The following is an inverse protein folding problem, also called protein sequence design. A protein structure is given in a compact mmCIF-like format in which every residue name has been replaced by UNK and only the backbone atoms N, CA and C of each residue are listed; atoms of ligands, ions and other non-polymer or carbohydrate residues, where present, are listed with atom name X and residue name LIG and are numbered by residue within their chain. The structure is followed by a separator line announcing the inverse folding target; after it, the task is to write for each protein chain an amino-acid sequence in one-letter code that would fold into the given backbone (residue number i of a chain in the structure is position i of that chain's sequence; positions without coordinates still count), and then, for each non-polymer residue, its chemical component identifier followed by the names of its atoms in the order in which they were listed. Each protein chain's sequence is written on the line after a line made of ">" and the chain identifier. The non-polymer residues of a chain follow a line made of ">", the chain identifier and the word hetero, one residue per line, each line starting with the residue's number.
data_IF_848961540688
#
_entry.id   IF_848961540688
#
_cell.length_a   1.000
_cell.length_b   1.000
_cell.length_c   1.000
_cell.angle_alpha   90.00
_cell.angle_beta   90.00
_cell.angle_gamma   90.00
#
_symmetry.space_group_name_H-M   'P 1'
#
loop_
_entity.id
_entity.type
_entity.pdbx_description
1 polymer ?
#
# COMPACT_ATOMS: atom_id res chain seq x y z
N UNK A 1 1.98 38.74 21.74
CA UNK A 1 1.26 38.43 20.76
C UNK A 1 2.61 38.65 19.88
N UNK A 2 3.72 38.16 18.98
CA UNK A 2 4.69 38.66 17.93
C UNK A 2 4.31 37.98 16.65
N UNK A 3 3.33 39.07 16.10
CA UNK A 3 3.78 38.66 14.40
C UNK A 3 4.73 38.80 13.65
N UNK A 4 4.92 37.60 13.08
CA UNK A 4 6.07 37.45 12.02
C UNK A 4 4.81 38.08 10.50
N UNK A 5 5.75 38.99 10.11
CA UNK A 5 5.42 39.62 8.93
C UNK A 5 6.39 38.22 7.76
N UNK A 6 5.21 37.79 7.12
CA UNK A 6 5.63 36.48 5.80
C UNK A 6 6.31 37.67 4.67
N UNK A 7 7.13 38.07 4.58
CA UNK A 7 7.92 38.70 3.71
C UNK A 7 7.44 37.56 2.03
N UNK A 8 6.92 38.09 1.04
CA UNK A 8 6.13 37.69 -0.21
C UNK A 8 7.90 37.94 -1.07
N UNK A 9 8.35 36.61 -1.24
CA UNK A 9 9.68 36.55 -1.93
C UNK A 9 10.36 35.58 -2.35
N UNK A 10 10.45 35.13 -0.73
CA UNK A 10 11.10 33.60 -1.09
C UNK A 10 10.14 32.41 -1.19
N UNK A 11 10.57 31.82 -2.54
CA UNK A 11 10.04 30.12 -3.04
C UNK A 11 9.96 29.57 -2.04
N UNK A 12 9.46 28.77 -1.67
CA UNK A 12 9.43 28.60 0.10
C UNK A 12 10.10 26.99 -0.27
N UNK A 13 11.03 27.43 0.67
CA UNK A 13 12.12 26.31 0.44
C UNK A 13 11.61 25.18 0.95
N UNK A 14 11.69 23.81 0.76
CA UNK A 14 11.24 22.58 1.59
C UNK A 14 11.70 22.75 2.76
N UNK A 15 10.59 22.82 3.94
CA UNK A 15 11.76 22.66 5.50
C UNK A 15 12.44 21.44 5.47
N UNK A 16 13.74 21.11 5.47
CA UNK A 16 14.36 19.87 5.90
C UNK A 16 14.18 19.97 7.76
N UNK A 17 14.06 19.44 8.07
CA UNK A 17 13.68 18.86 9.89
C UNK A 17 14.06 17.41 9.95
N UNK A 18 14.78 17.29 10.85
CA UNK A 18 14.58 15.89 11.72
C UNK A 18 14.00 15.08 11.22
N UNK A 19 12.70 15.53 11.38
CA UNK A 19 11.46 15.08 11.18
C UNK A 19 10.81 14.97 9.52
N UNK A 20 11.58 16.01 8.83
CA UNK A 20 11.18 16.32 7.53
C UNK A 20 12.57 16.08 6.53
N UNK A 21 12.56 14.53 6.08
CA UNK A 21 13.47 14.43 5.11
C UNK A 21 12.72 13.32 4.02
N UNK A 22 13.28 14.71 2.89
CA UNK A 22 12.83 13.86 1.54
C UNK A 22 13.98 12.84 1.61
N UNK A 23 13.18 11.23 0.87
CA UNK A 23 14.53 10.41 0.62
C UNK A 23 15.07 10.73 -0.48
N UNK A 24 16.54 10.21 -0.61
CA UNK A 24 17.44 10.31 -2.15
C UNK A 24 17.01 9.65 -3.14
N UNK A 25 16.03 8.85 -2.99
CA UNK A 25 15.15 7.97 -4.40
C UNK A 25 14.91 8.90 -5.43
N UNK A 26 15.27 8.14 -6.55
CA UNK A 26 14.84 8.37 -8.00
C UNK A 26 14.17 7.46 -8.78
N UNK A 27 13.32 7.72 -9.43
CA UNK A 27 12.42 7.38 -10.40
C UNK A 27 13.56 5.62 -10.68
N UNK A 28 14.73 5.71 -10.91
CA UNK A 28 15.72 4.89 -11.19
C UNK A 28 15.85 3.56 -10.17
N UNK A 29 15.48 4.17 -8.86
CA UNK A 29 15.56 3.67 -7.60
C UNK A 29 14.69 1.90 -7.51
N UNK A 30 13.63 2.20 -7.94
CA UNK A 30 12.64 1.24 -7.97
C UNK A 30 11.79 0.92 -9.07
N UNK A 31 11.27 -0.63 -9.05
CA UNK A 31 10.93 -0.95 -10.22
C UNK A 31 9.38 -1.57 -10.04
N UNK A 32 8.42 -1.92 -11.53
CA UNK A 32 7.54 -2.61 -11.18
C UNK A 32 7.73 -3.98 -10.81
N UNK A 33 6.21 -4.25 -9.86
CA UNK A 33 6.45 -5.70 -9.09
C UNK A 33 7.61 -5.24 -7.63
N UNK A 34 8.49 -4.23 -7.28
CA UNK A 34 8.97 -4.44 -6.14
C UNK A 34 7.67 -4.11 -4.84
N UNK A 35 8.31 -4.85 -3.88
CA UNK A 35 7.41 -4.40 -2.41
C UNK A 35 8.06 -3.76 -1.96
N UNK A 36 7.55 -3.04 -1.58
CA UNK A 36 8.56 -1.55 -0.53
C UNK A 36 7.66 -1.15 0.62
N UNK A 37 7.81 -0.82 1.64
CA UNK A 37 7.52 -0.37 2.61
C UNK A 37 7.60 1.30 3.11
N UNK A 38 6.23 1.60 3.59
CA UNK A 38 6.53 3.25 3.78
C UNK A 38 5.00 3.60 4.80
N UNK A 39 5.54 4.92 5.32
CA UNK A 39 4.50 5.58 6.04
C UNK A 39 3.13 5.39 5.10
N UNK A 40 1.73 5.08 5.97
CA UNK A 40 0.39 4.87 5.56
C UNK A 40 -0.38 5.18 6.32
N UNK A 41 -1.22 6.39 6.21
CA UNK A 41 -2.62 6.70 6.69
C UNK A 41 -3.49 6.39 6.34
N UNK A 42 -4.12 6.29 6.87
CA UNK A 42 -6.25 6.23 7.05
C UNK A 42 -6.50 6.40 8.29
N UNK A 43 -8.14 7.23 7.77
CA UNK A 43 -8.97 7.64 8.32
C UNK A 43 -9.45 6.24 9.97
N UNK A 44 -9.38 6.83 11.32
CA UNK A 44 -9.66 5.79 11.86
C UNK A 44 -11.59 5.85 11.72
N UNK A 45 -11.99 4.61 11.47
CA UNK A 45 -13.07 4.35 11.06
C UNK A 45 -13.72 3.47 12.52
N UNK A 46 -12.81 2.83 13.47
CA UNK A 46 -13.09 2.15 14.65
C UNK A 46 -13.42 2.92 15.81
N UNK A 47 -14.78 3.19 16.28
CA UNK A 47 -15.30 3.80 17.73
C UNK A 47 -14.39 3.52 18.84
N UNK A 48 -13.92 1.93 18.67
CA UNK A 48 -13.75 1.46 19.86
C UNK A 48 -12.33 1.53 20.05
N UNK A 49 -11.36 2.46 18.99
CA UNK A 49 -10.01 2.04 19.14
C UNK A 49 -9.85 3.58 20.39
N UNK A 50 -8.66 3.10 21.39
CA UNK A 50 -8.30 3.58 22.17
C UNK A 50 -7.64 4.63 21.95
N UNK A 51 -7.46 5.73 22.52
CA UNK A 51 -6.71 7.26 22.49
C UNK A 51 -5.27 7.10 22.70
N UNK A 52 -4.76 5.77 23.40
CA UNK A 52 -3.33 5.73 23.52
C UNK A 52 -2.97 5.22 22.45
N UNK A 53 -3.19 4.57 21.63
CA UNK A 53 -2.78 3.88 20.39
C UNK A 53 -1.62 4.61 19.68
N UNK A 54 -0.11 4.44 19.83
CA UNK A 54 0.73 5.07 19.48
C UNK A 54 1.04 5.12 17.86
N UNK A 55 -0.06 4.86 17.41
CA UNK A 55 -0.27 5.02 15.39
C UNK A 55 -1.63 6.12 15.63
N UNK A 56 -2.40 6.15 16.90
CA UNK A 56 -3.56 6.93 16.41
C UNK A 56 -3.28 8.54 16.55
N UNK A 57 -3.52 9.53 15.29
CA UNK A 57 -3.09 11.24 15.41
C UNK A 57 -4.45 11.50 15.01
N UNK A 58 -4.57 12.80 15.71
CA UNK A 58 -5.64 13.88 15.30
C UNK A 58 -5.09 14.94 14.35
N UNK A 59 -5.74 14.81 12.94
CA UNK A 59 -5.93 16.08 12.56
C UNK A 59 -7.01 16.68 11.90
N UNK A 60 -6.33 18.05 11.54
CA UNK A 60 -7.54 18.84 11.52
C UNK A 60 -8.81 18.42 10.86
N UNK A 61 -8.74 16.99 10.13
CA UNK A 61 -9.96 16.86 9.56
C UNK A 61 -10.46 15.11 10.76
N UNK A 62 -10.30 14.95 11.54
CA UNK A 62 -10.43 14.15 11.93
C UNK A 62 -9.41 13.03 12.61
N UNK A 63 -9.25 11.72 13.26
CA UNK A 63 -8.95 10.75 13.78
C UNK A 63 -7.99 10.24 12.72
N UNK A 64 -7.03 9.91 12.60
CA UNK A 64 -5.69 9.06 11.42
C UNK A 64 -5.22 8.11 11.94
N UNK A 65 -5.30 7.09 11.65
CA UNK A 65 -3.83 5.94 11.83
C UNK A 65 -3.13 6.19 11.52
N UNK A 66 -1.41 5.60 11.85
CA UNK A 66 -0.46 6.40 11.11
C UNK A 66 0.45 4.78 11.43
N UNK A 67 0.70 4.04 10.01
CA UNK A 67 1.55 3.17 10.49
C UNK A 67 2.06 3.10 9.20
N UNK A 68 3.39 1.63 9.23
CA UNK A 68 4.28 1.63 7.91
C UNK A 68 3.63 0.51 7.35
N UNK A 69 3.50 0.20 5.96
CA UNK A 69 2.75 -0.34 4.87
C UNK A 69 3.63 -0.99 4.05
N UNK A 70 3.30 -2.63 3.76
CA UNK A 70 4.13 -2.67 2.73
C UNK A 70 2.93 -2.76 1.24
N UNK A 71 3.78 -2.38 -0.01
CA UNK A 71 2.72 -1.69 -1.34
C UNK A 71 3.95 -2.53 -2.33
N UNK A 72 2.63 -3.38 -3.05
CA UNK A 72 3.83 -3.75 -4.40
C UNK A 72 3.41 -2.58 -5.89
N UNK A 73 4.28 -1.95 -6.31
CA UNK A 73 4.49 -1.17 -7.31
C UNK A 73 3.92 -1.95 -8.33
N UNK A 74 3.17 -1.05 -8.99
CA UNK A 74 2.25 -1.44 -10.29
C UNK A 74 2.81 -0.89 -11.72
N UNK A 75 2.57 0.65 -10.95
CA UNK A 75 3.16 1.79 -12.26
C UNK A 75 4.19 2.49 -11.68
N UNK A 76 4.80 3.31 -12.55
CA UNK A 76 5.93 4.28 -12.42
C UNK A 76 5.45 5.22 -13.70
N UNK A 77 5.21 6.56 -12.76
CA UNK A 77 4.92 7.73 -13.55
C UNK A 77 6.48 8.78 -13.36
N UNK A 78 6.17 10.23 -13.90
CA UNK A 78 7.26 10.96 -13.74
C UNK A 78 7.90 11.13 -12.52
N UNK A 79 7.01 11.44 -11.73
CA UNK A 79 6.74 11.88 -10.29
C UNK A 79 6.43 10.85 -8.86
N UNK A 80 5.56 10.07 -9.51
CA UNK A 80 5.01 9.17 -8.28
C UNK A 80 5.03 7.27 -8.97
N UNK A 81 4.85 6.66 -8.04
CA UNK A 81 4.20 5.40 -7.98
C UNK A 81 3.23 5.32 -8.30
N UNK A 82 2.17 4.32 -8.74
CA UNK A 82 1.27 4.05 -8.53
C UNK A 82 0.96 2.66 -7.81
N UNK A 83 0.30 1.89 -6.40
CA UNK A 83 0.89 1.01 -5.63
C UNK A 83 -0.33 0.48 -5.25
N UNK A 84 -0.32 -0.74 -4.76
CA UNK A 84 -1.33 -1.49 -4.30
C UNK A 84 -1.12 -2.06 -2.89
N UNK A 85 -2.13 -2.03 -1.63
CA UNK A 85 -1.19 -2.35 -0.76
C UNK A 85 -1.38 -3.50 -0.37
N UNK A 86 -0.63 -4.26 0.96
CA UNK A 86 -0.78 -5.25 1.40
C UNK A 86 -1.11 -5.20 2.88
N UNK A 87 -1.97 -6.52 3.42
CA UNK A 87 -3.15 -6.30 4.48
C UNK A 87 -2.43 -7.50 5.32
N UNK A 88 -2.35 -7.85 6.64
CA UNK A 88 -2.19 -9.50 7.41
C UNK A 88 -3.47 -9.27 8.06
N UNK A 89 -4.70 -9.50 7.88
CA UNK A 89 -5.80 -10.24 8.51
C UNK A 89 -5.70 -11.17 10.07
N UNK A 90 -4.60 -10.66 10.79
CA UNK A 90 -4.11 -11.47 11.71
C UNK A 90 -5.05 -11.18 12.48
N UNK A 91 -5.52 -12.77 13.05
CA UNK A 91 -6.15 -13.20 13.96
C UNK A 91 -7.66 -13.71 13.25
N UNK A 92 -7.83 -13.72 12.06
CA UNK A 92 -9.48 -13.46 11.53
C UNK A 92 -9.43 -13.71 9.93
N UNK A 93 -8.00 -13.96 9.62
CA UNK A 93 -8.17 -14.48 8.45
C UNK A 93 -8.68 -13.45 7.24
N UNK A 94 -8.23 -13.42 5.69
CA UNK A 94 -9.35 -12.86 4.49
C UNK A 94 -10.78 -13.15 4.71
N UNK A 95 -11.00 -14.41 5.06
CA UNK A 95 -12.65 -15.39 5.36
C UNK A 95 -13.69 -14.34 6.44
N UNK A 96 -12.86 -13.57 7.18
CA UNK A 96 -14.09 -12.56 8.27
C UNK A 96 -14.25 -11.37 7.37
N UNK A 97 -13.95 -11.39 6.14
CA UNK A 97 -14.58 -10.23 5.14
C UNK A 97 -15.88 -10.23 4.62
N UNK A 98 -16.66 -9.53 4.32
CA UNK A 98 -17.64 -10.09 3.47
C UNK A 98 -17.53 -10.28 2.50
N UNK A 99 -18.19 -11.88 1.65
CA UNK A 99 -17.28 -12.65 0.62
C UNK A 99 -17.42 -11.89 -0.70
N UNK A 100 -18.14 -10.72 -0.90
CA UNK A 100 -18.31 -9.77 -1.94
C UNK A 100 -16.77 -8.69 -1.78
N UNK A 101 -16.20 -8.78 -0.68
CA UNK A 101 -14.53 -7.97 -0.92
C UNK A 101 -13.98 -8.68 -0.78
N UNK A 102 -13.92 -9.90 0.00
CA UNK A 102 -12.85 -11.11 -0.71
C UNK A 102 -12.19 -11.12 -1.89
N UNK A 103 -13.10 -11.20 -3.02
CA UNK A 103 -12.55 -11.03 -4.29
C UNK A 103 -11.84 -10.28 -4.78
N UNK A 104 -11.31 -9.32 -4.09
CA UNK A 104 -10.77 -7.61 -4.22
C UNK A 104 -9.08 -7.99 -3.80
N UNK A 105 -8.78 -8.97 -3.03
CA UNK A 105 -7.90 -9.56 -2.44
C UNK A 105 -7.16 -10.89 -2.93
N UNK A 106 -5.89 -10.89 -2.85
CA UNK A 106 -5.00 -11.94 -3.25
C UNK A 106 -3.91 -12.46 -2.69
N UNK A 107 -3.85 -13.83 -2.07
CA UNK A 107 -2.88 -14.14 -1.24
C UNK A 107 -1.03 -13.75 -1.87
N UNK A 108 -0.32 -13.63 -1.09
CA UNK A 108 1.29 -14.06 -1.50
C UNK A 108 1.78 -15.09 -1.00
N UNK A 109 2.73 -15.65 -1.16
CA UNK A 109 3.46 -16.70 -0.58
C UNK A 109 5.03 -16.42 -1.01
N UNK A 110 5.63 -16.59 0.05
CA UNK A 110 7.23 -16.84 -0.42
C UNK A 110 7.52 -17.67 -1.18
N UNK A 111 8.70 -17.00 -2.58
CA UNK A 111 8.67 -17.79 -3.45
C UNK A 111 9.50 -19.29 -3.47
N UNK A 112 9.92 -19.72 -2.36
CA UNK A 112 10.37 -21.14 -2.20
C UNK A 112 9.42 -21.65 -1.31
N UNK A 113 8.42 -21.58 -0.51
CA UNK A 113 7.62 -21.70 -0.05
C UNK A 113 6.99 -22.88 -0.92
N UNK A 114 5.96 -24.18 -0.39
CA UNK A 114 5.94 -25.24 -0.97
C UNK A 114 4.17 -25.25 -0.45
N UNK A 115 3.23 -25.01 -2.32
CA UNK A 115 2.38 -24.51 -2.25
C UNK A 115 1.11 -25.57 -1.90
N UNK A 116 1.92 -26.81 -1.77
CA UNK A 116 0.49 -27.98 -1.56
C UNK A 116 0.53 -27.76 -0.16
N UNK A 117 1.14 -27.17 1.08
CA UNK A 117 1.20 -27.02 2.19
C UNK A 117 0.38 -25.29 2.17
N UNK A 118 0.05 -24.51 1.37
CA UNK A 118 -0.40 -23.43 1.60
C UNK A 118 -1.90 -23.63 1.66
N UNK A 119 -2.65 -23.51 2.34
CA UNK A 119 -4.29 -23.60 2.68
C UNK A 119 -5.00 -22.45 1.94
N UNK A 120 -5.10 -22.18 0.80
CA UNK A 120 -5.23 -20.64 0.19
C UNK A 120 -6.58 -20.60 0.57
N UNK A 121 -7.21 -19.58 0.97
CA UNK A 121 -8.13 -18.46 1.63
C UNK A 121 -9.09 -17.60 0.81
N UNK A 122 -8.41 -17.26 -0.18
CA UNK A 122 -9.16 -16.68 -1.36
C UNK A 122 -9.14 -16.98 -2.50
N UNK A 123 -9.99 -16.33 -3.35
CA UNK A 123 -10.42 -16.26 -4.40
C UNK A 123 -9.85 -17.12 -5.65
N UNK A 124 -8.30 -16.38 -5.48
CA UNK A 124 -7.46 -16.36 -6.19
C UNK A 124 -6.22 -17.01 -5.97
N UNK A 125 -5.83 -17.84 -7.02
CA UNK A 125 -4.35 -18.60 -6.74
C UNK A 125 -3.35 -17.87 -6.42
N UNK A 126 -2.28 -17.98 -5.15
CA UNK A 126 -1.70 -16.96 -4.29
C UNK A 126 -0.29 -16.65 -5.44
N UNK A 127 -0.09 -15.50 -5.53
CA UNK A 127 1.12 -14.69 -6.28
C UNK A 127 2.25 -15.04 -5.62
N UNK A 128 3.53 -15.21 -5.89
CA UNK A 128 4.59 -15.63 -5.40
C UNK A 128 5.65 -14.32 -5.26
N UNK A 129 6.42 -14.23 -3.69
CA UNK A 129 7.36 -12.82 -3.61
C UNK A 129 8.32 -13.90 -3.45
N UNK A 130 9.36 -12.56 -3.25
CA UNK A 130 10.86 -12.94 -3.15
C UNK A 130 11.26 -11.35 -1.99
N UNK A 131 11.94 -12.05 -0.75
CA UNK A 131 11.92 -10.99 0.01
C UNK A 131 13.78 -10.62 -0.19
N UNK A 132 14.50 -9.47 -0.18
CA UNK A 132 15.17 -8.98 -0.34
C UNK A 132 16.71 -9.65 0.34
N UNK A 133 16.29 -9.57 2.02
CA UNK A 133 16.73 -10.45 3.05
C UNK A 133 16.56 -11.59 2.70
N UNK A 134 17.89 -13.09 3.14
CA UNK A 134 17.37 -14.11 3.45
C UNK A 134 17.05 -14.46 4.54
N UNK A 135 15.65 -15.13 5.15
CA UNK A 135 15.66 -15.57 6.30
C UNK A 135 14.40 -14.57 6.72
N UNK A 136 13.58 -13.49 6.11
CA UNK A 136 12.69 -12.99 6.68
C UNK A 136 11.57 -13.17 5.53
N UNK A 137 10.24 -13.83 5.78
CA UNK A 137 9.22 -13.83 5.28
C UNK A 137 7.88 -13.17 5.88
N UNK A 138 7.34 -13.37 4.46
CA UNK A 138 5.69 -12.64 4.81
C UNK A 138 5.36 -13.55 5.59
N UNK A 139 4.22 -12.99 6.89
CA UNK A 139 3.29 -13.75 7.42
C UNK A 139 2.65 -15.02 5.94
N UNK A 140 2.13 -15.79 6.36
CA UNK A 140 0.70 -17.03 6.01
C UNK A 140 -0.04 -15.74 5.03
N UNK A 141 -0.76 -15.10 5.76
CA UNK A 141 -1.94 -14.43 5.71
C UNK A 141 -1.93 -13.27 5.41
N UNK A 142 -0.41 -12.29 4.84
CA UNK A 142 -0.34 -11.53 3.82
C UNK A 142 -0.88 -11.73 2.50
N UNK A 143 -1.81 -11.03 2.04
CA UNK A 143 -2.57 -10.32 1.21
C UNK A 143 -2.54 -8.73 0.68
N UNK A 144 -2.66 -8.75 -0.61
CA UNK A 144 -3.06 -7.80 -1.49
C UNK A 144 -4.25 -7.48 -1.56
N UNK A 145 -4.84 -5.87 -1.63
CA UNK A 145 -5.67 -5.72 -1.74
C UNK A 145 -5.77 -5.19 -3.47
N UNK A 146 -6.03 -5.81 -4.20
CA UNK A 146 -6.10 -5.81 -5.64
C UNK A 146 -6.26 -4.05 -5.64
N UNK A 147 -7.81 -3.79 -5.47
CA UNK A 147 -8.66 -2.36 -5.76
C UNK A 147 -8.26 -1.50 -5.42
N UNK A 148 -7.20 -1.34 -4.57
CA UNK A 148 -7.01 -0.47 -2.92
C UNK A 148 -5.62 0.78 -3.14
N UNK A 149 -5.73 1.31 -4.78
CA UNK A 149 -4.46 1.88 -5.31
C UNK A 149 -4.37 3.11 -4.40
N UNK A 150 -2.65 3.54 -4.47
CA UNK A 150 -2.55 4.39 -3.84
C UNK A 150 -1.35 5.24 -4.46
N UNK A 151 -1.17 6.42 -4.93
CA UNK A 151 0.30 6.83 -5.51
C UNK A 151 1.39 7.35 -4.17
N UNK A 152 2.20 7.28 -4.36
CA UNK A 152 3.27 7.15 -3.56
C UNK A 152 4.71 7.97 -4.45
N UNK A 153 4.97 9.40 -3.57
CA UNK A 153 6.25 9.81 -4.13
C UNK A 153 7.42 8.65 -4.59
N UNK A 154 8.46 8.90 -4.57
CA UNK A 154 9.68 8.47 -4.77
C UNK A 154 10.54 8.63 -3.19
N UNK A 155 10.13 10.09 -3.29
CA UNK A 155 10.96 10.66 -2.16
C UNK A 155 9.99 10.43 -0.71
N UNK A 156 9.49 9.87 -0.42
CA UNK A 156 9.08 9.10 0.83
C UNK A 156 10.03 8.35 1.20
N UNK A 157 9.66 8.19 2.71
CA UNK A 157 10.16 7.24 3.66
C UNK A 157 9.96 5.69 2.74
N UNK A 158 11.10 5.42 2.05
CA UNK A 158 10.76 3.97 1.56
C UNK A 158 11.84 2.95 1.81
N UNK A 159 11.74 1.97 2.43
CA UNK A 159 12.32 0.86 2.64
C UNK A 159 11.84 -0.23 1.57
N UNK A 160 12.92 -0.87 0.67
CA UNK A 160 12.93 -2.25 -0.28
C UNK A 160 12.81 -3.16 0.76
N UNK A 161 11.55 -4.00 0.54
CA UNK A 161 11.17 -5.61 1.08
C UNK A 161 11.27 -6.22 0.53
N UNK A 162 11.18 -6.42 -0.84
CA UNK A 162 11.41 -7.92 -2.01
C UNK A 162 10.45 -6.97 -3.70
N UNK A 163 10.36 -8.30 -3.90
CA UNK A 163 9.64 -8.15 -5.58
C UNK A 163 8.84 -9.60 -5.92
N UNK A 164 7.69 -9.39 -6.29
CA UNK A 164 7.10 -10.35 -7.13
C UNK A 164 7.75 -10.83 -7.97
N UNK A 165 7.57 -12.46 -8.44
CA UNK A 165 8.23 -13.11 -9.85
C UNK A 165 7.46 -12.14 -11.18
N UNK A 166 7.84 -12.05 -11.90
CA UNK A 166 7.59 -12.02 -13.45
C UNK A 166 5.70 -12.64 -13.55
N UNK A 167 5.61 -13.95 -13.68
CA UNK A 167 4.39 -14.45 -13.73
C UNK A 167 3.87 -13.92 -12.59
N UNK A 168 3.85 -13.86 -11.36
CA UNK A 168 3.17 -13.24 -10.69
C UNK A 168 2.58 -11.65 -10.24
N UNK A 169 3.51 -10.72 -11.19
CA UNK A 169 3.27 -9.28 -11.37
C UNK A 169 2.13 -9.31 -12.45
N UNK A 170 2.01 -10.30 -13.57
CA UNK A 170 1.44 -10.19 -14.77
C UNK A 170 0.61 -10.67 -14.37
N UNK A 171 0.23 -11.35 -13.54
CA UNK A 171 -1.36 -12.19 -12.87
C UNK A 171 -1.89 -11.38 -12.36
N UNK A 172 -1.44 -10.60 -11.20
CA UNK A 172 -1.95 -9.16 -10.43
C UNK A 172 -2.19 -7.95 -11.15
N UNK A 173 -1.64 -7.52 -12.15
CA UNK A 173 -1.81 -6.64 -13.17
C UNK A 173 -2.98 -7.01 -14.03
N UNK A 174 -3.37 -7.99 -14.57
CA UNK A 174 -4.64 -8.88 -15.51
C UNK A 174 -5.58 -8.18 -14.30
N UNK A 175 -5.36 -9.01 -12.90
CA UNK A 175 -6.61 -8.75 -12.04
C UNK A 175 -7.52 -7.44 -11.81
N UNK A 176 -6.08 -6.67 -11.25
CA UNK A 176 -6.12 -5.37 -11.55
C UNK A 176 -6.87 -4.28 -12.23
N UNK A 177 -6.67 -4.84 -13.80
CA UNK A 177 -7.14 -4.31 -14.69
C UNK A 177 -8.48 -4.91 -14.78
N UNK A 178 -8.76 -6.24 -15.34
CA UNK A 178 -10.36 -7.09 -15.04
C UNK A 178 -11.43 -5.84 -13.85
N UNK A 179 -10.48 -5.79 -12.73
CA UNK A 179 -11.47 -5.33 -11.87
C UNK A 179 -11.81 -3.57 -12.27
N UNK A 180 -10.76 -2.93 -12.99
CA UNK A 180 -10.96 -1.42 -13.44
C UNK A 180 -12.03 -1.24 -14.11
N UNK A 181 -11.62 -2.40 -14.95
CA UNK A 181 -12.59 -2.11 -16.46
C UNK A 181 -13.93 -2.65 -15.94
N UNK A 182 -14.43 -3.53 -15.07
CA UNK A 182 -15.83 -3.65 -14.45
C UNK A 182 -16.48 -2.89 -13.74
N UNK A 183 -15.56 -2.13 -13.07
CA UNK A 183 -15.45 -0.71 -12.12
C UNK A 183 -16.16 0.63 -13.17
N UNK A 184 -15.35 0.76 -14.68
CA UNK A 184 -15.34 2.02 -15.52
C UNK A 184 -16.74 1.36 -16.06
N UNK A 185 -17.68 0.41 -15.94
CA UNK A 185 -18.71 -0.28 -16.73
C UNK A 185 -19.89 0.10 -16.11
N UNK A 186 -19.92 0.33 -14.99
CA UNK A 186 -20.92 0.86 -13.82
C UNK A 186 -21.58 2.29 -14.56
N UNK A 187 -23.21 1.79 -14.81
CA UNK A 187 -24.05 2.81 -15.15
C UNK A 187 -24.17 4.34 -14.19
N UNK A 188 -23.17 5.78 -14.94
CA UNK A 188 -23.55 6.36 -13.95
C UNK A 188 -24.21 7.73 -14.83
N UNK A 189 -25.10 8.08 -13.85
CA UNK A 189 -25.95 9.33 -14.22
C UNK A 189 -25.00 10.61 -14.35
N UNK A 190 -25.01 11.37 -15.52
CA UNK A 190 -24.19 12.81 -15.30
C UNK A 190 -25.14 13.95 -14.88
N UNK A 191 -24.91 14.55 -14.41
CA UNK A 191 -25.22 16.33 -13.90
C UNK A 191 -25.30 16.43 -15.54
N UNK A 192 -26.61 16.97 -16.05
CA UNK A 192 -27.20 17.34 -17.23
C UNK A 192 -26.85 18.86 -17.23
#
# INVERSE_FOLDING_TARGET
>A
MATIALNSGDKKKWRKTAVCVKSPWTRGTFNKGDVVSLPYHVANMNPERKEDDPGLHLSEFGPVLSKRRMVIILFKYKDIMFCVPLYSFTGRDIESRHPEVIEQYIQLINMYDDMSKFAGKGKYEPIKFRHVHRGQGLNECTTVHITGGKTVSWQEDIELVGRLTKPSYTRLMKLWRDFNDVADDEECSWPS
#
